data_IF_176035746786
#
_entry.id   IF_176035746786
#
_cell.length_a   1.000
_cell.length_b   1.000
_cell.length_c   1.000
_cell.angle_alpha   90.00
_cell.angle_beta   90.00
_cell.angle_gamma   90.00
#
_symmetry.space_group_name_H-M   'P 1'
#
loop_
_entity.id
_entity.type
_entity.pdbx_description
1 polymer ?
#
# COMPACT_ATOMS: atom_id res chain seq x y z
N UNK A 1 -91.04 46.67 39.80
CA UNK A 1 -92.42 46.45 38.44
C UNK A 1 -91.14 47.42 36.83
N UNK A 2 -90.36 46.88 36.27
CA UNK A 2 -90.20 45.31 35.71
C UNK A 2 -90.20 45.29 34.17
N UNK A 3 -89.65 44.16 34.01
CA UNK A 3 -89.53 44.06 32.15
C UNK A 3 -88.97 44.94 31.37
N UNK A 4 -88.65 44.35 29.92
CA UNK A 4 -86.98 44.85 30.19
C UNK A 4 -86.59 45.03 28.40
N UNK A 5 -85.26 44.82 28.30
CA UNK A 5 -84.60 44.32 27.17
C UNK A 5 -84.07 44.88 25.93
N UNK A 6 -83.23 45.18 25.12
CA UNK A 6 -82.58 45.83 24.08
C UNK A 6 -82.54 44.90 23.01
N UNK A 7 -82.59 45.39 21.33
CA UNK A 7 -81.44 45.72 20.82
C UNK A 7 -81.79 47.11 19.72
N UNK A 8 -80.37 47.58 19.33
CA UNK A 8 -79.41 47.32 19.08
C UNK A 8 -79.03 48.07 17.83
N UNK A 9 -77.50 48.88 17.77
CA UNK A 9 -77.32 49.71 16.85
C UNK A 9 -76.09 49.45 16.02
N UNK A 10 -76.89 49.75 14.53
CA UNK A 10 -75.86 50.15 13.53
C UNK A 10 -74.24 50.01 13.36
N UNK A 11 -73.57 49.68 12.55
CA UNK A 11 -72.40 50.08 11.72
C UNK A 11 -71.95 51.87 12.11
N UNK A 12 -71.34 52.08 12.37
CA UNK A 12 -70.40 53.07 11.38
C UNK A 12 -69.19 53.01 11.09
N UNK A 13 -68.74 53.61 9.76
CA UNK A 13 -67.27 53.22 9.76
C UNK A 13 -66.39 54.20 10.28
N UNK A 14 -65.31 54.36 10.40
CA UNK A 14 -64.26 54.80 11.51
C UNK A 14 -63.24 55.75 10.33
N UNK A 15 -63.60 57.40 10.99
CA UNK A 15 -62.83 58.79 10.62
C UNK A 15 -61.40 58.76 11.72
N UNK A 16 -60.23 59.00 10.76
CA UNK A 16 -59.16 59.12 11.54
C UNK A 16 -58.59 60.24 12.52
N UNK A 17 -58.38 60.27 14.30
CA UNK A 17 -57.24 61.28 14.22
C UNK A 17 -56.65 60.10 15.68
N UNK A 18 -55.57 60.69 16.38
CA UNK A 18 -53.99 60.62 16.14
C UNK A 18 -53.69 61.22 17.30
N UNK A 19 -52.47 60.70 17.29
CA UNK A 19 -51.75 61.27 18.69
C UNK A 19 -51.54 61.34 19.35
N UNK A 20 -51.84 61.21 20.87
CA UNK A 20 -51.50 61.53 22.13
C UNK A 20 -50.92 60.52 23.11
N UNK A 21 -49.95 60.52 24.13
CA UNK A 21 -49.10 59.58 24.52
C UNK A 21 -49.49 58.68 25.56
N UNK A 22 -48.82 57.69 25.46
CA UNK A 22 -48.01 56.88 26.95
C UNK A 22 -49.43 55.51 27.51
N UNK A 23 -49.45 54.97 27.67
CA UNK A 23 -48.89 53.71 28.66
C UNK A 23 -48.66 52.41 28.25
N UNK A 24 -47.15 51.84 28.73
CA UNK A 24 -47.60 50.69 29.71
C UNK A 24 -48.55 49.63 29.24
N UNK A 25 -48.70 48.12 28.54
CA UNK A 25 -47.55 47.17 29.19
C UNK A 25 -47.40 46.51 28.22
N UNK A 26 -46.20 44.90 28.32
CA UNK A 26 -46.46 43.64 28.18
C UNK A 26 -47.51 42.95 27.17
N UNK A 27 -46.89 41.42 26.31
CA UNK A 27 -46.11 40.80 26.71
C UNK A 27 -45.35 40.34 24.57
N UNK A 28 -44.60 39.61 24.80
CA UNK A 28 -44.16 38.70 23.77
C UNK A 28 -44.89 38.06 22.48
N UNK A 29 -44.48 38.70 21.32
CA UNK A 29 -44.47 38.02 19.86
C UNK A 29 -43.80 38.09 18.89
N UNK A 30 -42.81 37.27 18.88
CA UNK A 30 -42.40 36.50 17.48
C UNK A 30 -41.93 37.40 15.88
N UNK A 31 -41.00 37.21 15.08
CA UNK A 31 -40.58 37.00 13.62
C UNK A 31 -39.81 37.94 13.30
N UNK A 32 -38.39 37.69 13.71
CA UNK A 32 -37.22 38.55 12.85
C UNK A 32 -37.03 37.04 11.96
N UNK A 33 -37.27 37.30 10.43
CA UNK A 33 -36.76 35.78 9.55
C UNK A 33 -36.28 36.82 7.99
N UNK A 34 -35.38 36.12 8.09
CA UNK A 34 -35.17 35.97 6.85
C UNK A 34 -33.87 37.51 5.93
N UNK A 35 -32.53 37.16 6.32
CA UNK A 35 -31.64 38.42 6.32
C UNK A 35 -29.90 37.54 5.86
N UNK A 36 -30.01 36.35 5.72
CA UNK A 36 -28.84 35.93 5.94
C UNK A 36 -28.44 34.47 5.53
N UNK A 37 -28.04 34.38 3.78
CA UNK A 37 -27.29 33.51 2.85
C UNK A 37 -26.42 33.45 2.49
N UNK A 38 -25.29 34.07 3.51
CA UNK A 38 -23.64 34.28 2.78
C UNK A 38 -23.03 32.88 3.30
N UNK A 39 -23.84 31.86 3.82
CA UNK A 39 -23.53 30.56 4.00
C UNK A 39 -22.74 30.31 3.20
N UNK A 40 -21.27 30.48 3.07
CA UNK A 40 -20.45 29.83 2.38
C UNK A 40 -20.04 28.39 3.06
N UNK A 41 -20.56 27.27 2.02
CA UNK A 41 -20.45 26.00 2.40
C UNK A 41 -18.70 25.73 2.99
N UNK A 42 -18.98 25.30 4.11
CA UNK A 42 -17.69 24.81 4.72
C UNK A 42 -17.65 23.26 4.19
N UNK A 43 -17.13 22.95 3.08
CA UNK A 43 -16.57 21.68 2.89
C UNK A 43 -15.51 20.98 3.80
N UNK A 44 -15.71 20.71 4.74
CA UNK A 44 -14.80 19.64 5.01
C UNK A 44 -14.22 18.94 4.36
N UNK A 45 -12.50 19.08 4.28
CA UNK A 45 -11.90 18.09 3.34
C UNK A 45 -11.28 16.89 4.08
N UNK A 46 -11.13 16.11 3.45
CA UNK A 46 -10.21 14.63 3.99
C UNK A 46 -8.57 15.43 4.40
N UNK A 47 -8.56 14.73 5.70
CA UNK A 47 -7.47 15.87 6.31
C UNK A 47 -6.91 14.89 7.01
N UNK A 48 -5.04 14.81 6.87
CA UNK A 48 -4.57 14.34 8.21
C UNK A 48 -3.99 15.65 9.16
N UNK A 49 -4.79 15.04 10.65
CA UNK A 49 -4.71 15.73 11.63
C UNK A 49 -3.85 14.72 12.67
N UNK A 50 -2.34 15.51 13.32
CA UNK A 50 -2.62 14.98 14.62
C UNK A 50 -3.23 14.71 15.80
N UNK A 51 -3.02 13.83 16.29
CA UNK A 51 -3.78 13.35 17.60
C UNK A 51 -2.89 14.07 18.71
N UNK A 52 -3.23 14.68 19.63
CA UNK A 52 -2.58 15.78 20.86
C UNK A 52 -3.10 14.71 21.93
N UNK A 53 -3.30 13.42 22.32
CA UNK A 53 -3.43 13.01 23.04
C UNK A 53 -2.98 11.61 23.63
N UNK A 54 -1.97 10.91 24.00
CA UNK A 54 -1.04 11.75 25.20
C UNK A 54 -0.27 12.69 24.29
N UNK A 55 0.39 13.72 24.83
CA UNK A 55 0.96 14.58 24.52
C UNK A 55 2.45 14.55 24.15
N UNK A 56 2.92 14.62 22.92
CA UNK A 56 4.06 14.17 22.42
C UNK A 56 3.72 12.64 21.36
N UNK A 57 2.65 12.35 21.06
CA UNK A 57 2.37 11.27 20.11
C UNK A 57 2.87 12.06 18.82
N UNK A 58 3.48 11.70 18.29
CA UNK A 58 3.97 11.24 16.68
C UNK A 58 2.77 10.65 15.61
N UNK A 59 1.81 10.63 15.82
CA UNK A 59 0.35 9.87 15.46
C UNK A 59 -0.36 10.81 14.63
N UNK A 60 -0.91 10.86 13.30
CA UNK A 60 -1.49 11.27 12.44
C UNK A 60 -2.70 10.40 11.99
N UNK A 61 -4.11 10.82 12.20
CA UNK A 61 -4.97 10.50 11.99
C UNK A 61 -5.34 11.17 10.67
N UNK A 62 -5.45 10.30 9.59
CA UNK A 62 -6.63 11.06 7.73
C UNK A 62 -8.14 10.12 8.15
N UNK A 63 -8.61 11.65 8.31
CA UNK A 63 -9.96 10.86 8.07
C UNK A 63 -11.16 12.15 7.42
N UNK A 64 -12.40 12.29 7.54
CA UNK A 64 -12.77 12.67 6.70
C UNK A 64 -13.04 12.50 4.93
N UNK A 65 -13.78 12.85 4.04
CA UNK A 65 -15.47 13.68 4.14
C UNK A 65 -15.65 13.13 3.10
N UNK A 66 -17.00 13.74 2.76
CA UNK A 66 -18.25 13.39 1.55
C UNK A 66 -17.67 13.83 0.55
N UNK A 67 -16.74 14.71 0.34
CA UNK A 67 -15.80 14.51 -1.34
C UNK A 67 -14.36 14.61 -0.97
N UNK A 68 -13.58 14.03 -1.78
CA UNK A 68 -12.34 14.03 -2.30
C UNK A 68 -11.41 15.37 -2.09
N UNK A 69 -10.36 15.12 -1.00
CA UNK A 69 -9.79 16.30 -0.86
C UNK A 69 -8.68 16.17 -1.79
N UNK A 70 -8.97 17.99 -2.55
CA UNK A 70 -8.07 18.49 -3.11
C UNK A 70 -6.71 19.44 -3.60
N UNK A 71 -6.11 18.98 -2.14
CA UNK A 71 -4.53 19.88 -1.32
C UNK A 71 -3.98 19.04 -0.77
N UNK A 72 -2.66 18.39 -0.99
CA UNK A 72 -1.10 18.16 -0.51
C UNK A 72 -1.49 17.98 1.05
N UNK A 73 -1.39 16.37 1.82
CA UNK A 73 -1.21 16.42 3.09
C UNK A 73 0.19 16.31 3.58
N UNK A 74 0.97 16.99 4.03
CA UNK A 74 1.85 17.29 4.37
C UNK A 74 2.06 17.20 5.97
N UNK A 75 3.01 16.17 6.13
CA UNK A 75 3.21 16.05 7.83
C UNK A 75 4.48 16.10 7.82
N UNK A 76 5.36 16.84 8.41
CA UNK A 76 6.43 17.40 9.27
C UNK A 76 6.88 17.04 10.19
N UNK A 77 7.11 15.91 10.83
CA UNK A 77 7.32 15.63 12.67
C UNK A 77 7.86 14.45 12.39
N UNK A 78 8.97 14.35 13.35
CA UNK A 78 9.85 12.86 13.55
C UNK A 78 9.07 11.95 14.14
N UNK A 79 9.61 10.77 13.81
CA UNK A 79 8.94 9.47 14.10
C UNK A 79 7.64 9.12 13.50
N UNK A 80 6.75 9.68 12.49
CA UNK A 80 5.55 9.88 12.27
C UNK A 80 4.78 8.26 11.96
N UNK A 81 3.80 8.75 12.79
CA UNK A 81 2.73 7.38 12.77
C UNK A 81 1.19 8.29 11.34
N UNK A 82 1.48 7.34 10.39
CA UNK A 82 0.34 7.88 9.81
C UNK A 82 -0.62 6.93 9.60
N UNK A 83 -1.81 7.23 10.07
CA UNK A 83 -3.12 6.10 9.93
C UNK A 83 -4.55 6.56 9.44
N UNK A 84 -4.74 5.76 8.38
CA UNK A 84 -5.79 6.53 7.50
C UNK A 84 -7.14 5.69 8.20
N UNK A 85 -8.32 6.55 7.83
CA UNK A 85 -9.59 6.07 8.14
C UNK A 85 -10.48 6.30 7.44
N UNK A 86 -11.90 4.99 7.53
CA UNK A 86 -12.94 4.88 6.76
C UNK A 86 -13.55 6.39 6.11
N UNK A 87 -13.33 6.55 4.12
CA UNK A 87 -13.78 7.28 3.59
C UNK A 87 -12.50 8.80 3.24
N UNK A 88 -11.52 8.42 3.69
CA UNK A 88 -10.29 9.33 3.51
C UNK A 88 -9.87 9.09 1.77
N UNK A 89 -9.50 9.95 1.43
CA UNK A 89 -8.98 10.01 -0.01
C UNK A 89 -8.52 11.36 -0.70
N UNK A 90 -7.62 11.26 -1.70
CA UNK A 90 -6.78 12.55 -1.91
C UNK A 90 -6.99 12.76 -3.32
N UNK A 91 -6.40 13.89 -4.31
CA UNK A 91 -6.93 13.75 -5.36
C UNK A 91 -6.33 15.23 -5.61
N UNK A 92 -4.62 15.39 -6.11
CA UNK A 92 -4.47 16.80 -6.48
C UNK A 92 -3.81 16.83 -7.80
N UNK A 93 -4.25 16.22 -8.63
CA UNK A 93 -4.36 16.25 -10.30
C UNK A 93 -4.71 17.64 -10.59
N UNK A 94 -5.56 18.38 -10.11
CA UNK A 94 -5.92 19.53 -10.49
C UNK A 94 -5.28 20.63 -10.12
N UNK A 95 -4.72 20.71 -8.66
CA UNK A 95 -3.72 21.62 -8.20
C UNK A 95 -2.28 21.45 -7.42
N UNK A 96 -2.44 20.22 -8.26
CA UNK A 96 -0.24 20.32 -8.29
C UNK A 96 -0.06 19.55 -7.26
N UNK A 97 1.02 19.12 -6.83
CA UNK A 97 2.00 18.52 -5.98
C UNK A 97 1.71 16.99 -5.77
N UNK A 98 1.71 16.29 -4.36
CA UNK A 98 1.55 15.10 -4.32
C UNK A 98 0.79 14.77 -3.83
N UNK A 99 -0.24 13.73 -3.27
CA UNK A 99 -1.50 13.57 -2.32
C UNK A 99 -0.85 13.61 -1.25
N UNK A 100 0.07 12.78 -0.44
CA UNK A 100 0.89 13.02 0.93
C UNK A 100 2.11 13.10 0.54
N UNK A 101 2.49 13.86 1.48
CA UNK A 101 4.23 14.38 2.02
C UNK A 101 4.17 13.63 3.44
N UNK A 102 4.98 12.95 4.01
CA UNK A 102 5.75 12.76 5.07
C UNK A 102 7.07 12.82 5.13
N UNK A 103 7.74 13.57 6.25
CA UNK A 103 9.06 14.20 6.39
C UNK A 103 9.38 14.30 7.85
N UNK A 104 10.90 13.42 8.27
CA UNK A 104 11.17 13.69 9.70
C UNK A 104 11.99 13.33 9.52
N UNK A 105 12.69 12.76 10.57
CA UNK A 105 13.71 11.92 11.23
C UNK A 105 13.19 10.57 12.09
N UNK A 106 13.96 9.54 12.33
CA UNK A 106 13.51 8.66 12.81
C UNK A 106 12.66 7.61 12.09
N UNK A 107 11.61 6.94 12.49
CA UNK A 107 10.85 5.90 12.28
C UNK A 107 9.38 6.92 11.58
N UNK A 108 9.14 6.63 10.66
CA UNK A 108 8.19 7.39 9.56
C UNK A 108 7.11 6.06 8.80
N UNK A 109 6.15 5.61 9.29
CA UNK A 109 5.37 5.22 8.56
C UNK A 109 3.84 5.98 8.39
N UNK A 110 3.04 4.77 7.26
CA UNK A 110 1.82 5.13 6.46
C UNK A 110 0.92 3.53 6.55
N UNK A 111 0.00 3.59 7.45
CA UNK A 111 -1.39 2.67 7.38
C UNK A 111 -2.21 2.97 6.80
N UNK A 112 -2.85 1.99 5.98
CA UNK A 112 -4.29 1.75 5.04
C UNK A 112 -5.01 0.49 5.11
N UNK A 113 -5.46 0.72 5.83
CA UNK A 113 -6.51 -0.70 5.98
C UNK A 113 -7.53 -0.70 5.41
N UNK A 114 -8.28 1.04 4.45
CA UNK A 114 -9.56 1.22 4.48
C UNK A 114 -9.30 1.46 3.13
N UNK A 115 -8.65 1.20 1.97
CA UNK A 115 -8.30 1.46 0.59
C UNK A 115 -8.19 2.64 0.31
N UNK A 116 -7.72 3.69 1.04
CA UNK A 116 -7.60 4.84 0.91
C UNK A 116 -7.42 5.62 -0.66
N UNK A 117 -8.20 5.93 -2.02
CA UNK A 117 -7.15 6.14 -2.82
C UNK A 117 -6.35 7.30 -2.77
N UNK A 118 -5.19 7.33 -3.71
CA UNK A 118 -4.53 8.62 -3.59
C UNK A 118 -3.84 9.09 -4.98
N UNK A 119 -4.96 9.98 -5.38
CA UNK A 119 -4.37 10.49 -6.80
C UNK A 119 -3.92 12.04 -6.77
N UNK A 120 -2.32 11.86 -7.29
CA UNK A 120 -1.69 12.92 -7.49
C UNK A 120 -1.07 13.82 -8.85
N UNK A 121 -0.56 15.02 -8.72
CA UNK A 121 -0.10 15.08 -9.90
C UNK A 121 1.44 15.20 -10.47
N UNK A 122 2.23 14.78 -8.99
CA UNK A 122 3.62 14.38 -8.83
C UNK A 122 3.45 12.79 -8.48
N UNK A 123 3.22 12.61 -7.45
CA UNK A 123 3.47 11.59 -6.17
C UNK A 123 2.36 11.47 -5.16
N UNK A 124 1.45 10.12 -5.52
CA UNK A 124 0.68 9.53 -4.79
C UNK A 124 1.02 9.63 -3.89
N UNK A 125 1.94 8.82 -2.70
CA UNK A 125 2.62 8.72 -1.29
C UNK A 125 3.87 8.76 -1.52
N UNK A 126 4.39 9.62 -1.27
CA UNK A 126 5.92 10.10 -0.51
C UNK A 126 5.97 10.09 0.58
N UNK A 127 7.49 9.82 0.97
CA UNK A 127 7.69 9.13 2.37
C UNK A 127 9.32 9.67 2.26
N UNK A 128 10.35 10.44 2.99
CA UNK A 128 11.36 10.52 3.41
C UNK A 128 11.24 10.72 4.96
N UNK A 129 12.11 9.63 5.54
CA UNK A 129 13.39 10.09 6.86
C UNK A 129 14.70 10.51 6.59
N UNK A 130 15.09 11.73 7.09
CA UNK A 130 16.08 12.34 7.04
C UNK A 130 17.62 11.95 7.73
N UNK A 131 17.13 10.71 9.11
CA UNK A 131 18.34 10.68 9.69
C UNK A 131 17.60 9.41 10.60
N UNK A 132 18.14 9.17 11.85
CA UNK A 132 17.64 8.87 12.82
C UNK A 132 17.52 9.94 14.06
N UNK A 133 16.07 9.41 14.68
CA UNK A 133 15.74 10.21 15.93
C UNK A 133 15.68 9.40 17.15
N UNK A 134 17.25 9.86 17.55
CA UNK A 134 17.70 9.81 19.19
C UNK A 134 18.15 8.54 19.50
N UNK A 135 16.48 7.70 19.62
CA UNK A 135 17.24 5.55 19.71
C UNK A 135 16.17 5.41 18.44
N UNK A 136 15.45 5.88 17.96
CA UNK A 136 14.77 5.53 16.61
C UNK A 136 15.23 5.75 15.33
N UNK A 137 16.05 4.27 14.74
CA UNK A 137 16.89 4.13 13.26
C UNK A 137 15.89 5.23 12.40
N UNK A 138 16.16 5.94 11.41
CA UNK A 138 15.27 6.12 10.39
C UNK A 138 14.89 5.24 9.41
N UNK A 139 13.90 5.06 9.38
CA UNK A 139 13.32 3.91 8.82
C UNK A 139 11.67 4.24 7.95
N UNK A 140 11.31 3.77 7.10
CA UNK A 140 10.16 3.89 6.03
C UNK A 140 9.32 2.64 6.17
N UNK A 141 7.72 2.94 6.98
CA UNK A 141 7.08 1.28 6.99
C UNK A 141 5.89 1.64 6.15
N UNK A 142 5.67 0.94 5.06
CA UNK A 142 4.21 1.36 3.82
C UNK A 142 3.36 -0.04 4.02
N UNK A 143 2.67 0.17 4.79
CA UNK A 143 0.56 -0.83 4.40
C UNK A 143 -0.28 -0.32 3.99
N UNK A 144 -0.15 -0.29 2.96
CA UNK A 144 -1.54 0.10 2.18
C UNK A 144 -2.73 -0.98 1.35
N UNK A 145 -3.95 -0.58 1.15
CA UNK A 145 -4.73 -1.39 0.71
C UNK A 145 -5.65 -0.30 -0.86
N UNK A 146 -4.90 0.66 -0.66
CA UNK A 146 -5.54 1.74 -1.60
C UNK A 146 -4.74 1.49 -3.08
N UNK A 147 -5.54 2.54 -4.11
CA UNK A 147 -5.09 2.54 -5.27
C UNK A 147 -4.20 3.72 -5.11
N UNK A 148 -2.84 4.01 -6.18
CA UNK A 148 -1.74 4.66 -5.42
C UNK A 148 -1.05 5.59 -6.70
N UNK A 149 -2.14 6.49 -7.62
CA UNK A 149 -1.84 7.00 -8.53
C UNK A 149 -0.29 8.75 -8.52
N UNK A 150 0.33 8.92 -9.66
CA UNK A 150 0.77 10.16 -9.91
C UNK A 150 1.72 10.16 -10.91
N UNK A 151 1.30 11.44 -11.54
CA UNK A 151 1.97 11.67 -13.01
C UNK A 151 3.45 11.57 -12.77
N UNK A 152 4.00 11.84 -11.96
CA UNK A 152 5.60 11.00 -12.07
C UNK A 152 5.54 9.88 -11.17
N UNK A 153 5.49 9.65 -10.10
CA UNK A 153 5.51 8.18 -9.45
C UNK A 153 4.11 7.70 -8.28
N UNK A 154 3.90 7.02 -8.13
CA UNK A 154 3.08 5.97 -7.43
C UNK A 154 3.86 6.34 -5.78
N UNK A 155 4.20 5.30 -5.36
CA UNK A 155 4.99 5.81 -3.84
C UNK A 155 6.60 6.06 -4.20
N UNK A 156 7.05 6.80 -3.31
CA UNK A 156 8.34 7.27 -3.34
C UNK A 156 8.56 7.34 -1.95
N UNK A 157 9.57 6.04 -1.54
CA UNK A 157 10.07 6.03 -0.40
C UNK A 157 11.50 5.99 -0.75
N UNK A 158 12.45 7.14 0.68
CA UNK A 158 14.01 7.38 0.98
C UNK A 158 13.86 7.73 2.25
N UNK A 159 15.25 6.55 2.70
CA UNK A 159 15.67 6.80 3.89
C UNK A 159 16.87 7.14 4.50
N UNK A 160 17.52 8.47 4.22
CA UNK A 160 18.50 9.17 4.56
C UNK A 160 19.45 8.40 6.51
N UNK A 161 18.13 7.73 6.93
CA UNK A 161 19.04 7.05 7.99
C UNK A 161 19.34 5.31 8.09
N UNK A 162 19.71 4.98 9.26
CA UNK A 162 20.57 3.69 9.59
C UNK A 162 19.72 2.58 9.20
N UNK A 163 18.14 2.51 9.49
CA UNK A 163 17.49 1.85 9.45
C UNK A 163 16.82 0.77 8.23
N UNK A 164 15.64 0.58 7.83
CA UNK A 164 15.22 -0.29 6.82
C UNK A 164 13.98 0.47 6.05
N UNK A 165 13.73 0.03 4.92
CA UNK A 165 12.35 0.20 4.22
C UNK A 165 11.39 -1.23 3.83
N UNK A 166 10.38 -1.16 4.49
CA UNK A 166 9.25 -2.04 4.29
C UNK A 166 8.13 -1.34 3.41
N UNK A 167 7.63 -2.00 2.53
CA UNK A 167 6.62 -1.48 1.34
C UNK A 167 5.57 -2.98 1.10
N UNK A 168 4.14 -3.12 2.11
CA UNK A 168 3.35 -3.51 1.75
C UNK A 168 2.07 -2.82 1.04
N UNK A 169 1.95 -3.17 -0.49
CA UNK A 169 1.00 -3.19 -1.29
C UNK A 169 0.47 -3.66 -1.73
N UNK A 170 -1.25 -3.77 -2.07
CA UNK A 170 -1.99 -4.38 -2.30
C UNK A 170 -3.27 -4.16 -3.64
N UNK A 171 -3.18 -2.40 -3.79
CA UNK A 171 -4.04 -2.42 -4.56
C UNK A 171 -2.90 -1.69 -6.16
N UNK A 172 -3.96 -0.97 -7.18
CA UNK A 172 -2.86 -0.40 -8.23
C UNK A 172 -2.42 0.14 -7.65
N UNK A 173 -0.79 0.51 -8.14
CA UNK A 173 0.11 1.45 -8.24
C UNK A 173 0.69 1.75 -9.78
N UNK A 174 0.33 3.24 -9.89
CA UNK A 174 1.23 3.95 -10.91
C UNK A 174 1.56 4.89 -10.95
N UNK A 175 3.18 5.01 -11.66
CA UNK A 175 3.89 6.24 -11.95
C UNK A 175 3.85 6.82 -13.40
N UNK A 176 3.22 7.30 -13.69
CA UNK A 176 2.78 7.48 -15.28
C UNK A 176 4.56 7.31 -15.87
N UNK A 177 5.08 8.65 -15.59
CA UNK A 177 6.33 8.92 -16.11
C UNK A 177 7.36 8.53 -15.72
N UNK A 178 7.82 8.32 -14.57
CA UNK A 178 8.89 7.67 -13.22
C UNK A 178 8.59 6.03 -13.08
N UNK A 179 8.66 6.08 -11.88
CA UNK A 179 8.70 4.66 -11.57
C UNK A 179 7.76 4.24 -10.28
N UNK A 180 7.39 3.33 -11.20
CA UNK A 180 5.37 2.43 -10.30
C UNK A 180 5.58 2.76 -8.49
N UNK A 181 6.79 2.10 -7.99
CA UNK A 181 7.86 2.30 -6.78
C UNK A 181 8.84 2.38 -7.02
N UNK A 182 9.10 3.66 -6.10
CA UNK A 182 10.56 4.00 -5.50
C UNK A 182 11.12 3.70 -4.36
N UNK A 183 11.88 3.00 -4.22
CA UNK A 183 12.46 2.76 -2.58
C UNK A 183 13.65 2.85 -2.98
N UNK A 184 14.60 3.48 -1.71
CA UNK A 184 15.80 3.76 -1.79
C UNK A 184 16.40 4.20 -0.15
N UNK A 185 16.73 3.32 0.53
CA UNK A 185 17.69 3.17 1.42
C UNK A 185 19.44 3.49 1.11
N UNK A 186 19.60 4.72 1.65
CA UNK A 186 21.24 5.57 0.53
C UNK A 186 21.99 5.91 1.57
N UNK A 187 21.80 5.88 3.17
CA UNK A 187 23.06 5.55 4.06
C UNK A 187 23.70 4.06 3.83
N UNK A 188 24.76 4.21 4.16
CA UNK A 188 25.85 2.81 4.45
C UNK A 188 25.65 1.63 5.55
N UNK A 189 25.14 2.75 6.55
CA UNK A 189 24.50 2.37 7.62
C UNK A 189 23.36 1.75 7.48
N UNK A 190 22.65 2.08 6.54
CA UNK A 190 21.56 1.34 6.24
C UNK A 190 20.80 -0.48 6.16
N UNK A 191 19.87 -0.62 6.87
CA UNK A 191 19.68 -2.43 6.84
C UNK A 191 18.93 -2.74 5.47
N UNK A 192 17.54 -3.09 5.72
CA UNK A 192 17.11 -3.81 4.66
C UNK A 192 16.19 -3.08 4.23
N UNK A 193 15.78 -3.17 2.33
CA UNK A 193 14.62 -2.97 1.29
C UNK A 193 13.66 -4.38 0.83
N UNK A 194 12.54 -4.18 2.06
CA UNK A 194 11.36 -5.06 1.58
C UNK A 194 10.51 -4.35 0.68
N UNK A 195 9.89 -4.99 -0.26
CA UNK A 195 8.96 -4.79 -1.10
C UNK A 195 8.10 -6.11 -1.45
N UNK A 196 6.74 -5.88 -1.06
CA UNK A 196 5.62 -7.09 -1.24
C UNK A 196 4.15 -6.47 -1.73
N UNK A 197 4.29 -6.78 -3.10
CA UNK A 197 3.18 -6.25 -4.00
C UNK A 197 1.96 -7.41 -3.96
N UNK A 198 0.57 -7.14 -3.69
CA UNK A 198 -0.11 -7.92 -3.66
C UNK A 198 -0.91 -8.82 -4.98
N UNK A 199 -2.17 -8.46 -5.33
CA UNK A 199 -2.53 -9.22 -5.91
C UNK A 199 -2.92 -7.66 -7.28
N UNK A 200 -2.51 -6.44 -6.91
CA UNK A 200 -3.01 -5.09 -7.95
C UNK A 200 -1.68 -5.15 -8.72
N UNK A 201 -1.74 -4.11 -9.57
CA UNK A 201 -0.72 -3.89 -10.77
C UNK A 201 -0.13 -3.30 -10.22
N UNK A 202 1.32 -2.65 -10.79
CA UNK A 202 2.53 -1.33 -10.72
C UNK A 202 2.72 -1.32 -12.26
N UNK A 203 2.80 0.15 -12.65
CA UNK A 203 3.26 0.57 -13.61
C UNK A 203 3.92 1.84 -13.03
N UNK A 204 5.17 1.88 -14.12
CA UNK A 204 6.16 2.84 -13.95
C UNK A 204 6.61 3.04 -15.31
N UNK A 205 6.54 4.47 -15.98
CA UNK A 205 6.75 5.26 -16.96
C UNK A 205 7.65 5.33 -17.62
N UNK A 206 9.17 4.65 -16.56
CA UNK A 206 10.17 3.87 -16.55
C UNK A 206 10.87 2.68 -15.68
N UNK A 207 10.54 2.21 -14.63
CA UNK A 207 10.63 1.54 -13.57
C UNK A 207 9.47 0.99 -13.17
N UNK A 208 8.63 -0.21 -13.13
CA UNK A 208 7.44 -1.10 -12.29
C UNK A 208 8.13 -0.90 -10.83
N UNK A 209 9.02 -1.28 -10.32
CA UNK A 209 9.75 -1.31 -8.86
C UNK A 209 11.19 -1.07 -9.20
N UNK A 210 11.92 -0.13 -8.39
CA UNK A 210 13.10 0.62 -8.23
C UNK A 210 12.89 0.34 -6.92
N UNK A 211 14.35 -1.02 -6.35
CA UNK A 211 14.59 -0.95 -5.09
C UNK A 211 15.84 -0.57 -5.40
N UNK A 212 16.85 0.22 -4.40
CA UNK A 212 18.27 0.74 -4.41
C UNK A 212 18.62 0.60 -2.74
N UNK A 213 19.61 -0.30 -2.27
CA UNK A 213 19.64 -0.28 -0.79
C UNK A 213 21.21 0.04 -1.15
N UNK A 214 22.12 1.13 -0.27
CA UNK A 214 23.50 1.68 -0.03
C UNK A 214 23.70 0.59 0.83
N UNK A 215 23.49 0.46 1.83
CA UNK A 215 24.10 0.03 3.37
C UNK A 215 23.75 -1.90 3.37
N UNK A 216 24.38 -2.33 4.60
CA UNK A 216 25.21 -3.76 4.05
C UNK A 216 23.72 -4.90 4.84
N UNK A 217 22.97 -4.58 4.08
CA UNK A 217 21.42 -5.17 4.34
C UNK A 217 20.84 -5.96 3.08
N UNK A 218 19.63 -6.72 3.09
CA UNK A 218 19.51 -7.34 1.69
C UNK A 218 18.34 -6.00 1.08
N UNK A 219 18.15 -6.57 -0.54
CA UNK A 219 17.11 -5.90 -0.81
C UNK A 219 15.74 -7.59 -1.59
N UNK A 220 14.57 -7.91 -0.65
CA UNK A 220 13.97 -8.66 -1.19
C UNK A 220 12.49 -7.83 -1.62
N UNK A 221 12.17 -8.46 -3.31
CA UNK A 221 11.11 -7.80 -3.79
C UNK A 221 10.42 -8.79 -4.21
N UNK A 222 9.00 -8.94 -3.29
CA UNK A 222 8.22 -10.03 -3.62
C UNK A 222 6.88 -9.60 -4.66
N UNK A 223 6.85 -9.81 -5.69
CA UNK A 223 5.86 -8.92 -6.79
C UNK A 223 4.32 -10.38 -7.12
N UNK A 224 3.44 -10.22 -6.94
CA UNK A 224 2.56 -11.36 -6.86
C UNK A 224 2.15 -11.19 -8.07
N UNK A 225 1.38 -9.71 -8.20
CA UNK A 225 0.90 -8.99 -9.73
C UNK A 225 1.60 -8.88 -10.53
N UNK A 226 1.18 -8.20 -12.11
CA UNK A 226 2.07 -7.56 -12.51
C UNK A 226 2.68 -6.27 -12.28
N UNK A 227 3.94 -6.41 -12.96
CA UNK A 227 4.80 -5.36 -13.04
C UNK A 227 5.49 -4.41 -14.06
N UNK A 228 4.95 -3.66 -14.71
CA UNK A 228 5.74 -2.98 -15.79
C UNK A 228 6.43 -1.69 -15.16
N UNK A 229 7.55 -2.01 -16.22
CA UNK A 229 8.39 -0.84 -16.52
C UNK A 229 8.66 -0.12 -17.69
N UNK A 230 7.90 0.74 -18.65
CA UNK A 230 7.35 0.81 -19.72
C UNK A 230 8.57 1.31 -19.98
N UNK A 231 8.68 1.99 -21.31
CA UNK A 231 9.71 3.38 -21.77
C UNK A 231 9.05 4.38 -22.45
N UNK A 232 9.26 5.35 -22.01
CA UNK A 232 8.85 6.68 -23.09
C UNK A 232 10.43 7.28 -23.67
N UNK A 233 11.52 6.61 -23.08
CA UNK A 233 12.49 6.66 -23.59
C UNK A 233 13.80 6.11 -24.19
N UNK A 234 15.05 6.63 -24.25
CA UNK A 234 16.05 6.03 -24.66
C UNK A 234 16.70 4.86 -23.72
N UNK A 235 16.19 4.63 -22.37
CA UNK A 235 16.62 3.32 -21.68
C UNK A 235 15.24 2.42 -21.65
N UNK A 236 15.58 1.35 -22.50
CA UNK A 236 14.25 0.42 -22.10
C UNK A 236 14.06 -0.06 -20.50
N UNK A 237 12.56 0.24 -20.32
CA UNK A 237 12.29 0.01 -18.89
C UNK A 237 12.06 -1.34 -18.68
N UNK A 238 12.31 -0.95 -16.93
CA UNK A 238 12.95 -2.44 -16.19
C UNK A 238 11.19 -2.51 -15.22
N UNK A 239 10.82 -3.77 -15.26
CA UNK A 239 9.82 -4.04 -14.72
C UNK A 239 10.26 -4.25 -13.02
N UNK A 240 11.09 -4.73 -12.56
CA UNK A 240 11.91 -4.24 -11.38
C UNK A 240 13.49 -4.75 -11.19
N UNK A 241 14.08 -3.53 -11.11
CA UNK A 241 15.46 -3.29 -10.94
C UNK A 241 15.54 -3.03 -9.43
N UNK A 242 15.91 -4.38 -8.85
CA UNK A 242 16.58 -4.28 -7.49
C UNK A 242 18.05 -4.45 -7.27
N UNK A 243 19.04 -3.65 -6.78
CA UNK A 243 19.80 -3.30 -6.51
C UNK A 243 20.77 -3.16 -4.82
N UNK A 244 21.62 -3.70 -4.81
CA UNK A 244 22.45 -3.84 -3.43
C UNK A 244 23.64 -3.06 -4.04
N UNK A 245 24.16 -1.99 -2.93
CA UNK A 245 25.54 -1.69 -3.69
C UNK A 245 26.79 -1.72 -2.34
N UNK A 246 26.77 -2.16 -1.23
CA UNK A 246 27.58 -2.48 -0.38
C UNK A 246 28.34 -3.84 -0.64
N UNK A 247 29.55 -3.85 -0.91
CA UNK A 247 30.63 -4.88 -1.26
C UNK A 247 30.09 -6.27 -0.15
N UNK A 248 29.81 -5.52 1.15
CA UNK A 248 29.13 -6.58 2.11
C UNK A 248 28.10 -6.91 2.25
N UNK A 249 26.85 -6.44 1.59
CA UNK A 249 25.69 -6.97 1.24
C UNK A 249 25.34 -8.27 1.44
N UNK A 250 24.01 -8.82 2.13
CA UNK A 250 23.62 -10.47 2.28
C UNK A 250 22.99 -10.62 1.18
N UNK A 251 22.12 -10.36 0.64
CA UNK A 251 21.47 -10.85 0.06
C UNK A 251 20.72 -9.98 -1.45
N UNK A 252 20.24 -10.14 -2.73
CA UNK A 252 19.48 -9.61 -3.15
C UNK A 252 18.11 -11.26 -3.31
N UNK A 253 16.81 -10.78 -3.46
CA UNK A 253 15.83 -11.71 -3.65
C UNK A 253 14.71 -10.78 -5.02
N UNK A 254 14.39 -11.56 -5.72
CA UNK A 254 13.09 -11.44 -6.53
C UNK A 254 12.50 -12.41 -6.87
N UNK A 255 11.34 -12.33 -6.31
CA UNK A 255 9.99 -13.36 -6.11
C UNK A 255 8.82 -12.59 -6.88
N UNK A 256 8.76 -13.59 -8.07
CA UNK A 256 7.58 -13.51 -8.88
C UNK A 256 6.38 -14.16 -9.02
N UNK A 257 5.11 -13.58 -8.60
CA UNK A 257 3.93 -14.38 -9.29
C UNK A 257 3.53 -14.97 -10.46
N UNK A 258 2.65 -15.48 -10.36
CA UNK A 258 1.87 -15.88 -11.95
C UNK A 258 1.95 -14.95 -13.09
N UNK A 259 1.71 -13.37 -12.48
CA UNK A 259 1.71 -12.33 -13.30
C UNK A 259 3.00 -12.32 -13.82
N UNK A 260 2.79 -11.12 -14.68
CA UNK A 260 4.36 -11.39 -15.57
C UNK A 260 4.98 -9.94 -15.60
N UNK A 261 6.12 -9.72 -15.18
CA UNK A 261 6.90 -8.37 -15.79
C UNK A 261 7.19 -8.23 -17.33
N UNK A 262 6.52 -7.26 -17.37
CA UNK A 262 5.73 -6.67 -19.13
C UNK A 262 6.90 -5.48 -19.51
N UNK A 263 8.18 -5.69 -19.07
CA UNK A 263 9.06 -4.90 -19.27
C UNK A 263 10.02 -4.52 -20.79
N UNK A 264 10.19 -3.58 -21.55
CA UNK A 264 10.90 -3.43 -22.75
C UNK A 264 12.11 -4.14 -22.45
N UNK A 265 13.12 -4.56 -21.72
CA UNK A 265 13.81 -4.93 -21.24
C UNK A 265 14.16 -6.14 -20.17
N UNK A 266 13.25 -6.37 -20.17
CA UNK A 266 12.67 -7.76 -18.69
C UNK A 266 12.86 -6.92 -17.29
N UNK A 267 13.50 -8.54 -16.56
CA UNK A 267 14.28 -8.28 -15.40
C UNK A 267 15.78 -7.76 -15.72
N UNK A 268 16.14 -6.84 -15.41
CA UNK A 268 17.28 -6.03 -15.52
C UNK A 268 17.90 -6.27 -14.06
N UNK A 269 18.80 -7.37 -13.60
CA UNK A 269 19.45 -7.46 -12.08
C UNK A 269 20.73 -6.81 -12.09
N UNK A 270 20.91 -5.78 -10.91
CA UNK A 270 22.62 -5.49 -11.57
C UNK A 270 22.75 -5.52 -9.71
N UNK A 271 23.91 -6.53 -9.29
CA UNK A 271 24.60 -6.84 -7.85
C UNK A 271 25.48 -6.07 -7.78
N UNK A 272 25.89 -5.45 -6.80
CA UNK A 272 27.33 -4.71 -6.23
C UNK A 272 27.91 -5.28 -4.72
N UNK A 273 28.00 -6.82 -4.18
CA UNK A 273 27.61 -6.98 -2.87
C UNK A 273 28.56 -8.76 -3.17
N UNK A 274 28.59 -8.85 -2.42
CA UNK A 274 29.19 -10.57 -1.70
C UNK A 274 27.82 -11.42 -1.95
N UNK A 275 26.67 -11.25 -1.72
CA UNK A 275 25.63 -12.25 -1.57
C UNK A 275 25.46 -12.91 -2.63
N UNK A 276 24.42 -13.87 -2.41
CA UNK A 276 23.54 -14.80 -3.39
C UNK A 276 22.76 -13.90 -4.38
N UNK A 277 22.58 -14.41 -5.89
CA UNK A 277 21.75 -13.65 -5.90
C UNK A 277 20.22 -15.10 -6.11
N UNK A 278 19.01 -14.92 -5.38
CA UNK A 278 17.72 -15.58 -5.64
C UNK A 278 16.82 -15.24 -6.46
N UNK A 279 16.32 -15.73 -7.58
CA UNK A 279 14.87 -15.53 -8.46
C UNK A 279 14.08 -16.78 -8.29
N UNK A 280 13.18 -16.91 -7.71
CA UNK A 280 11.99 -17.72 -7.34
C UNK A 280 11.10 -16.93 -8.29
N UNK A 281 10.60 -18.32 -9.40
CA UNK A 281 9.29 -17.77 -9.46
C UNK A 281 8.29 -18.89 -9.47
N UNK A 282 6.80 -18.32 -8.74
CA UNK A 282 5.95 -19.06 -8.08
C UNK A 282 5.74 -19.82 -9.40
N UNK A 283 4.94 -21.12 -9.07
CA UNK A 283 4.67 -22.12 -9.50
C UNK A 283 3.07 -21.49 -10.01
N UNK A 284 2.99 -21.20 -11.64
CA UNK A 284 1.59 -21.08 -12.28
C UNK A 284 0.19 -21.57 -11.78
N UNK A 285 -0.86 -20.79 -11.40
CA UNK A 285 -1.51 -21.95 -10.38
C UNK A 285 -2.48 -22.12 -12.01
N UNK A 286 -2.49 -23.49 -11.82
CA UNK A 286 -2.52 -24.10 -13.16
C UNK A 286 -4.48 -25.09 -13.18
N UNK A 287 -4.95 -23.83 -13.99
CA UNK A 287 -6.72 -23.55 -13.86
C UNK A 287 -6.72 -24.88 -14.32
N UNK A 288 -7.24 -25.83 -13.74
CA UNK A 288 -7.55 -27.36 -13.96
C UNK A 288 -8.63 -27.36 -14.78
N UNK A 289 -8.50 -27.72 -16.19
CA UNK A 289 -9.52 -28.01 -17.19
C UNK A 289 -10.28 -29.22 -17.10
N UNK A 290 -11.51 -28.31 -16.64
CA UNK A 290 -12.47 -29.32 -16.32
C UNK A 290 -13.25 -29.95 -17.79
N UNK A 291 -12.07 -30.90 -18.42
CA UNK A 291 -12.99 -31.77 -19.40
C UNK A 291 -13.71 -33.14 -18.57
N UNK A 292 -14.89 -32.45 -18.57
CA UNK A 292 -15.75 -33.73 -18.26
C UNK A 292 -16.45 -34.83 -19.65
N UNK A 293 -15.70 -35.98 -19.74
CA UNK A 293 -16.32 -36.67 -21.01
C UNK A 293 -16.69 -38.00 -20.50
N UNK A 294 -17.57 -38.43 -19.48
CA UNK A 294 -18.41 -40.21 -20.05
C UNK A 294 -17.51 -41.80 -19.39
N UNK A 295 -18.01 -42.04 -18.39
CA UNK A 295 -17.57 -43.10 -18.48
C UNK A 295 -17.99 -44.81 -19.10
N UNK A 296 -16.80 -45.46 -19.29
CA UNK A 296 -17.52 -46.61 -20.29
C UNK A 296 -17.64 -48.35 -18.75
N UNK A 297 -18.16 -49.42 -18.85
CA UNK A 297 -18.22 -50.17 -17.92
C UNK A 297 -17.82 -51.30 -18.41
N UNK A 298 -16.57 -52.63 -18.10
CA UNK A 298 -16.74 -53.98 -18.29
C UNK A 298 -17.28 -54.93 -19.14
N UNK A 299 -16.83 -55.42 -19.62
CA UNK A 299 -16.65 -57.05 -20.15
C UNK A 299 -14.88 -57.74 -20.61
N UNK A 300 -14.78 -58.44 -19.66
CA UNK A 300 -14.97 -60.29 -19.29
C UNK A 300 -14.29 -60.93 -19.98
N UNK A 301 -12.81 -61.75 -19.70
CA UNK A 301 -12.14 -62.56 -20.33
C UNK A 301 -13.03 -64.22 -20.34
N UNK A 302 -12.02 -65.44 -20.89
CA UNK A 302 -10.80 -65.99 -20.50
C UNK A 302 -10.32 -66.41 -21.28
N UNK A 303 -8.90 -66.81 -21.25
CA UNK A 303 -8.43 -67.79 -20.46
C UNK A 303 -7.72 -68.86 -21.21
N UNK A 304 -6.10 -68.85 -20.95
CA UNK A 304 -5.53 -70.53 -20.98
C UNK A 304 -3.99 -70.60 -20.49
N UNK A 305 -3.44 -71.70 -20.06
CA UNK A 305 -2.91 -72.37 -19.06
C UNK A 305 -1.50 -72.99 -19.43
N UNK A 306 -0.57 -72.89 -18.24
CA UNK A 306 1.20 -72.82 -18.69
C UNK A 306 1.31 -74.40 -18.42
N UNK A 307 2.59 -74.96 -18.80
CA UNK A 307 3.46 -76.02 -17.89
C UNK A 307 4.69 -75.35 -16.72
N UNK A 308 4.91 -76.45 -16.06
CA UNK A 308 6.17 -76.47 -15.32
C UNK A 308 7.03 -76.94 -15.57
N UNK A 309 8.53 -77.48 -15.42
CA UNK A 309 9.54 -76.65 -14.46
C UNK A 309 10.77 -76.33 -15.11
N UNK A 310 11.99 -76.48 -14.70
CA UNK A 310 12.43 -77.10 -13.74
C UNK A 310 14.01 -76.23 -13.00
N UNK A 311 14.32 -77.38 -12.02
CA UNK A 311 15.81 -76.76 -11.66
C UNK A 311 16.91 -77.78 -10.79
N UNK A 312 18.18 -78.08 -10.99
CA UNK A 312 19.07 -78.24 -9.51
C UNK A 312 19.74 -77.45 -9.39
N UNK A 313 20.88 -77.19 -8.71
CA UNK A 313 22.01 -76.68 -8.24
C UNK A 313 22.72 -77.28 -7.75
N UNK A 314 24.24 -76.87 -7.53
CA UNK A 314 25.11 -77.42 -7.42
C UNK A 314 26.12 -76.08 -6.41
N UNK A 315 26.31 -76.90 -5.61
CA UNK A 315 27.29 -76.07 -4.37
C UNK A 315 28.61 -75.71 -4.50
N UNK A 316 29.52 -74.57 -3.98
CA UNK A 316 30.89 -74.90 -3.74
C UNK A 316 31.21 -73.66 -2.39
N UNK A 317 32.00 -74.01 -1.75
CA UNK A 317 31.78 -73.88 -0.08
C UNK A 317 33.36 -72.93 0.68
N UNK A 318 33.35 -72.25 1.32
CA UNK A 318 34.48 -71.41 2.05
C UNK A 318 35.77 -70.95 1.51
N UNK A 319 36.37 -70.23 2.07
CA UNK A 319 36.72 -70.18 3.26
C UNK A 319 37.26 -68.60 3.85
N UNK A 320 37.18 -68.17 5.14
CA UNK A 320 37.84 -66.93 5.64
C UNK A 320 38.95 -66.99 5.53
N UNK A 321 39.94 -66.19 5.69
CA UNK A 321 41.27 -66.15 6.26
C UNK A 321 41.55 -64.57 6.51
N UNK A 322 41.70 -63.94 7.95
CA UNK A 322 42.31 -62.69 8.80
C UNK A 322 43.51 -62.47 8.78
N UNK A 323 44.01 -61.49 8.12
CA UNK A 323 45.17 -61.15 8.69
C UNK A 323 45.28 -59.50 8.89
N UNK A 324 45.23 -59.02 10.45
CA UNK A 324 45.89 -57.52 10.48
C UNK A 324 47.50 -57.57 11.32
N UNK A 325 48.33 -56.30 11.07
CA UNK A 325 49.51 -55.90 11.61
C UNK A 325 49.84 -54.87 10.52
N UNK A 326 51.06 -54.32 11.37
CA UNK A 326 50.94 -53.15 12.38
C UNK A 326 51.84 -51.80 12.15
N UNK A 327 51.44 -50.52 13.11
CA UNK A 327 51.47 -49.28 12.72
C UNK A 327 53.41 -49.21 12.71
N UNK A 328 53.79 -47.74 11.81
CA UNK A 328 54.71 -47.07 12.30
C UNK A 328 54.56 -45.68 11.82
N UNK A 329 54.67 -44.71 11.72
CA UNK A 329 56.36 -44.32 13.07
C UNK A 329 57.69 -43.98 12.02
N UNK A 330 58.09 -43.16 11.59
CA UNK A 330 57.64 -41.26 12.08
C UNK A 330 57.93 -40.48 10.99
N UNK A 331 57.30 -39.33 11.36
CA UNK A 331 56.62 -38.41 12.23
C UNK A 331 55.54 -38.62 11.85
#
# INVERSE_FOLDING_TARGET
MDFPALPGPVRRQGERMSTRDRRRQLLLSTATLLGALTGYGNRAYAACTLDTLPPGTSTYHCSDSAAVNTTTQNINHDDAEVITNLGFGVDTTLAGGNAITITGDGALSYTDDHMSPLTAAVTGLYIKSTGDSGANYGSITVNTGGDISGGARGIYTRNDGSGFIDITTTGDVTGDTSNGIHAVNDDANGTDITVNTGAGTVYGGNNGIYALNKGQGFVEVTANGNVTGNSTGVSGGIGILAQNLDPDSTHVTVTTGPARSTAATGHQRFQAGTGDLTVKRAPARSKAATTASTPAILAKVPSLSPPTATSPATTATASARTTAATAAISR
#
